data_IF_010362046008
#
_entry.id   IF_010362046008
#
_cell.length_a   1.000
_cell.length_b   1.000
_cell.length_c   1.000
_cell.angle_alpha   90.00
_cell.angle_beta   90.00
_cell.angle_gamma   90.00
#
_symmetry.space_group_name_H-M   'P 1'
#
loop_
_entity.id
_entity.type
_entity.pdbx_description
1 polymer ?
#
# COMPACT_ATOMS: atom_id res chain seq x y z
N UNK A 1 13.83 16.22 17.04
CA UNK A 1 12.27 16.41 16.95
C UNK A 1 11.99 17.62 16.18
N UNK A 2 12.74 17.94 14.84
CA UNK A 2 12.30 19.00 13.85
C UNK A 2 12.21 18.16 12.30
N UNK A 3 13.22 17.03 12.25
CA UNK A 3 12.93 16.33 10.86
C UNK A 3 12.17 16.37 10.04
N UNK A 4 10.75 16.38 10.52
CA UNK A 4 9.36 16.20 9.73
C UNK A 4 8.43 17.39 9.34
N UNK A 5 8.76 18.71 9.83
CA UNK A 5 8.24 19.64 9.85
C UNK A 5 7.69 19.92 8.25
N UNK A 6 8.78 19.89 7.88
CA UNK A 6 9.17 20.09 6.08
C UNK A 6 7.67 19.43 5.41
N UNK A 7 7.85 18.10 5.32
CA UNK A 7 7.06 17.04 4.97
C UNK A 7 5.60 17.06 5.48
N UNK A 8 5.73 16.81 7.03
CA UNK A 8 4.21 17.39 7.15
C UNK A 8 3.32 18.95 7.06
N UNK A 9 4.16 19.69 6.44
CA UNK A 9 3.26 21.15 5.68
C UNK A 9 3.83 20.81 4.03
N UNK A 10 3.73 19.90 3.57
CA UNK A 10 4.55 19.82 2.10
C UNK A 10 2.75 20.19 1.69
N UNK A 11 1.75 19.67 2.03
CA UNK A 11 0.53 20.05 1.27
C UNK A 11 0.16 22.01 1.41
N UNK A 12 0.97 22.50 1.76
CA UNK A 12 0.53 24.15 2.24
C UNK A 12 1.15 24.45 0.43
N UNK A 13 2.09 23.99 0.28
CA UNK A 13 3.38 23.95 -0.92
C UNK A 13 2.27 23.49 -2.01
N UNK A 14 1.69 22.44 -1.82
CA UNK A 14 1.21 21.93 -3.41
C UNK A 14 -0.06 21.01 -3.19
N UNK A 15 -0.98 21.34 -4.06
CA UNK A 15 -2.54 20.89 -3.63
C UNK A 15 -2.84 19.69 -3.62
N UNK A 16 -1.60 19.09 -4.61
CA UNK A 16 -1.45 17.24 -4.76
C UNK A 16 -1.76 16.43 -3.74
N UNK A 17 -1.45 17.03 -2.69
CA UNK A 17 -1.49 16.28 -1.18
C UNK A 17 -2.58 16.71 -0.31
N UNK A 18 -3.42 15.79 0.15
CA UNK A 18 -3.99 15.47 0.72
C UNK A 18 -3.61 16.13 2.56
N UNK A 19 -4.50 17.23 3.36
CA UNK A 19 -3.72 17.43 4.49
C UNK A 19 -4.41 16.12 6.02
N UNK A 20 -4.97 15.40 5.12
CA UNK A 20 -5.55 13.90 5.84
C UNK A 20 -4.88 12.88 5.02
N UNK A 21 -4.44 11.92 6.48
CA UNK A 21 -4.14 10.65 5.23
C UNK A 21 -5.01 9.62 5.33
N UNK A 22 -6.08 9.71 5.34
CA UNK A 22 -7.21 8.89 5.15
C UNK A 22 -6.95 8.00 4.02
N UNK A 23 -6.52 8.82 3.17
CA UNK A 23 -5.96 7.51 1.70
C UNK A 23 -5.26 6.21 1.75
N UNK A 24 -3.65 6.74 2.38
CA UNK A 24 -2.91 6.13 2.88
C UNK A 24 -3.07 5.14 4.09
N UNK A 25 -3.88 5.49 4.80
CA UNK A 25 -4.10 4.19 6.22
C UNK A 25 -6.00 3.49 5.70
N UNK A 26 -6.87 3.97 4.67
CA UNK A 26 -7.47 3.03 3.91
C UNK A 26 -6.90 2.14 3.01
N UNK A 27 -5.63 2.32 2.48
CA UNK A 27 -4.77 1.26 2.04
C UNK A 27 -4.00 0.18 2.78
N UNK A 28 -3.44 0.50 3.87
CA UNK A 28 -2.67 -0.02 4.66
C UNK A 28 -3.83 -0.75 5.97
N UNK A 29 -4.76 -0.12 6.17
CA UNK A 29 -6.27 -0.92 7.21
C UNK A 29 -6.35 -2.59 7.10
N UNK A 30 -6.51 -2.77 5.55
CA UNK A 30 -7.07 -4.14 5.09
C UNK A 30 -5.31 -4.93 5.18
N UNK A 31 -3.95 -4.62 5.29
CA UNK A 31 -3.08 -5.32 5.39
C UNK A 31 -2.54 -5.07 6.49
N UNK A 32 -2.95 -4.26 7.77
CA UNK A 32 -3.00 -4.60 9.16
C UNK A 32 -3.83 -5.60 9.84
N UNK A 33 -5.14 -5.75 8.78
CA UNK A 33 -6.02 -6.81 9.27
C UNK A 33 -5.39 -8.48 8.91
N UNK A 34 -4.85 -8.09 7.35
CA UNK A 34 -4.69 -9.12 7.54
C UNK A 34 -3.55 -9.67 8.12
N UNK A 35 -2.32 -8.88 8.56
CA UNK A 35 -1.27 -9.45 9.40
C UNK A 35 -1.50 -9.69 10.90
N UNK A 36 -2.75 -9.37 11.40
CA UNK A 36 -3.03 -10.40 12.42
C UNK A 36 -3.91 -11.83 12.27
N UNK A 37 -4.80 -12.13 11.20
CA UNK A 37 -5.13 -13.19 10.76
C UNK A 37 -4.04 -13.90 9.87
N UNK A 38 -3.23 -13.73 9.70
CA UNK A 38 -2.57 -14.39 8.39
C UNK A 38 -0.98 -15.11 9.42
N UNK A 39 -0.97 -16.76 8.79
CA UNK A 39 0.12 -17.81 9.30
C UNK A 39 1.20 -17.14 8.68
N UNK A 40 1.61 -16.71 7.48
CA UNK A 40 2.27 -16.39 6.47
C UNK A 40 3.27 -14.81 7.02
N UNK A 41 2.94 -14.46 8.11
CA UNK A 41 3.61 -13.50 8.57
C UNK A 41 4.24 -13.14 9.51
N UNK A 42 5.07 -14.39 9.78
CA UNK A 42 6.35 -15.18 10.69
C UNK A 42 7.78 -14.99 10.31
N UNK A 43 7.71 -15.14 8.94
CA UNK A 43 9.53 -14.70 8.53
C UNK A 43 9.14 -13.34 7.67
N UNK A 44 10.36 -12.89 7.30
CA UNK A 44 10.78 -11.32 7.35
C UNK A 44 10.64 -11.71 5.83
N UNK A 45 11.04 -13.17 5.16
CA UNK A 45 10.96 -13.33 3.85
C UNK A 45 9.55 -13.10 3.04
N UNK A 46 8.84 -14.01 4.01
CA UNK A 46 7.09 -13.82 3.35
C UNK A 46 6.41 -12.38 3.39
N UNK A 47 6.88 -11.57 4.77
CA UNK A 47 6.62 -10.47 4.84
C UNK A 47 7.14 -9.44 3.59
N UNK A 48 8.20 -9.86 3.10
CA UNK A 48 8.50 -8.96 1.38
C UNK A 48 7.58 -9.60 0.97
N UNK A 49 7.31 -10.56 0.31
CA UNK A 49 6.60 -11.45 -0.70
C UNK A 49 5.12 -10.93 -0.62
N UNK A 50 4.41 -10.72 0.70
CA UNK A 50 3.41 -10.32 0.68
C UNK A 50 3.24 -8.54 0.67
N UNK A 51 3.69 -7.86 1.17
CA UNK A 51 4.25 -6.65 0.69
C UNK A 51 4.02 -6.07 -1.13
N UNK A 52 5.03 -7.04 -1.63
CA UNK A 52 5.10 -6.92 -3.14
C UNK A 52 3.56 -7.39 -3.85
N UNK A 53 3.12 -8.43 -3.58
CA UNK A 53 1.38 -9.00 -3.53
C UNK A 53 0.47 -7.90 -3.78
N UNK A 54 0.39 -7.03 -2.27
CA UNK A 54 -0.41 -6.15 -1.95
C UNK A 54 -0.34 -4.94 -2.97
N UNK A 55 1.06 -4.72 -3.41
CA UNK A 55 1.41 -3.19 -4.16
C UNK A 55 0.61 -3.81 -5.43
N UNK A 56 1.10 -5.10 -5.86
CA UNK A 56 0.65 -5.13 -7.27
C UNK A 56 -1.23 -5.10 -7.13
N UNK A 57 -1.57 -5.78 -6.37
CA UNK A 57 -3.11 -5.92 -6.13
C UNK A 57 -3.72 -4.42 -6.06
N UNK A 58 -3.33 -3.44 -5.31
CA UNK A 58 -3.48 -1.82 -4.99
C UNK A 58 -3.10 -1.25 -6.26
N UNK A 59 -2.24 -1.54 -6.56
CA UNK A 59 -1.80 -0.94 -8.31
C UNK A 59 -2.97 -1.52 -9.68
N UNK A 60 -3.57 -2.56 -9.29
CA UNK A 60 -4.50 -2.78 -10.32
C UNK A 60 -5.52 -2.40 -10.13
N UNK A 61 -6.04 -2.61 -8.80
CA UNK A 61 -7.28 -1.67 -8.17
C UNK A 61 -7.55 -0.21 -8.69
N UNK A 62 -5.91 0.49 -8.44
CA UNK A 62 -5.92 2.01 -9.10
C UNK A 62 -6.58 2.02 -9.95
N UNK A 63 -6.25 1.51 -10.91
CA UNK A 63 -6.04 1.57 -12.50
C UNK A 63 -7.10 1.30 -13.15
N UNK A 64 -7.97 0.47 -11.93
CA UNK A 64 -9.39 -0.30 -12.65
C UNK A 64 -9.27 -1.42 -14.05
N UNK A 65 -7.94 -2.09 -13.68
CA UNK A 65 -7.22 -3.57 -14.31
C UNK A 65 -8.21 -4.64 -13.50
N UNK A 66 -8.02 -6.11 -13.89
CA UNK A 66 -8.38 -7.16 -12.91
C UNK A 66 -7.05 -8.16 -13.05
N UNK A 67 -7.19 -8.07 -11.46
CA UNK A 67 -5.96 -8.33 -11.01
C UNK A 67 -5.68 -9.67 -11.19
N UNK A 68 -6.58 -10.84 -11.33
CA UNK A 68 -6.39 -11.76 -12.71
C UNK A 68 -5.71 -12.21 -13.79
N UNK A 69 -6.52 -11.13 -14.33
CA UNK A 69 -5.71 -10.90 -15.64
C UNK A 69 -4.47 -10.59 -15.46
N UNK A 70 -4.25 -9.70 -14.76
CA UNK A 70 -2.84 -9.23 -14.65
C UNK A 70 -1.86 -10.01 -14.53
N UNK A 71 -2.34 -11.09 -13.60
CA UNK A 71 -1.54 -12.52 -12.85
C UNK A 71 -1.49 -13.34 -14.12
N UNK A 72 -2.38 -13.66 -14.35
CA UNK A 72 -2.62 -14.52 -15.85
C UNK A 72 -1.30 -14.18 -17.37
N UNK A 73 -1.47 -13.21 -17.14
CA UNK A 73 -0.60 -12.05 -18.15
C UNK A 73 0.92 -12.34 -17.73
N UNK A 74 1.36 -12.36 -16.23
CA UNK A 74 2.54 -12.42 -15.89
C UNK A 74 3.06 -13.37 -15.79
N UNK A 75 2.36 -14.71 -15.73
CA UNK A 75 3.02 -15.71 -15.35
C UNK A 75 2.49 -16.68 -16.70
N UNK A 76 2.28 -16.09 -17.64
CA UNK A 76 1.92 -16.56 -18.96
C UNK A 76 3.44 -16.94 -19.64
#
# INVERSE_FOLDING_TARGET
MNTFWTQLFAYLNDSSYSIDNSIAERFIRPLIGERKNSLFFGSDKMARVLAIYHTIVSACKMQGVSVLDYFKRFFS
#
